data_IF_030047222885
#
_entry.id   IF_030047222885
#
_cell.length_a   1.000
_cell.length_b   1.000
_cell.length_c   1.000
_cell.angle_alpha   90.00
_cell.angle_beta   90.00
_cell.angle_gamma   90.00
#
_symmetry.space_group_name_H-M   'P 1'
#
loop_
_entity.id
_entity.type
_entity.pdbx_description
1 polymer ?
#
# COMPACT_ATOMS: atom_id res chain seq x y z
N UNK A 1 6.31 1.31 -12.01
CA UNK A 1 6.72 0.07 -11.39
C UNK A 1 6.88 -0.32 -9.88
N UNK A 2 6.22 0.48 -9.07
CA UNK A 2 6.60 -0.10 -7.73
C UNK A 2 6.32 -1.04 -7.42
N UNK A 3 4.83 -1.89 -8.15
CA UNK A 3 4.65 -2.94 -7.44
C UNK A 3 5.74 -4.10 -7.74
N UNK A 4 5.80 -4.41 -8.85
CA UNK A 4 7.11 -5.08 -9.23
C UNK A 4 8.70 -4.81 -8.36
N UNK A 5 9.29 -3.63 -7.78
CA UNK A 5 10.04 -3.70 -6.29
C UNK A 5 9.87 -4.08 -5.44
N UNK A 6 8.47 -4.05 -5.18
CA UNK A 6 8.01 -4.61 -3.89
C UNK A 6 8.03 -6.17 -3.57
N UNK A 7 7.40 -6.72 -4.64
CA UNK A 7 7.58 -8.00 -4.41
C UNK A 7 9.38 -8.74 -4.49
N UNK A 8 9.70 -8.35 -5.52
CA UNK A 8 11.48 -8.62 -5.72
C UNK A 8 11.83 -8.66 -4.05
N UNK A 9 11.85 -7.38 -3.45
CA UNK A 9 12.07 -7.49 -2.13
C UNK A 9 11.39 -8.13 -0.44
N UNK A 10 10.57 -8.12 -1.26
CA UNK A 10 9.22 -8.99 -0.21
C UNK A 10 10.21 -10.82 -0.31
N UNK A 11 10.60 -11.27 -1.77
CA UNK A 11 10.71 -12.37 -2.13
C UNK A 11 12.37 -12.71 -1.60
N UNK A 12 13.21 -11.64 -1.28
CA UNK A 12 14.50 -11.75 -1.12
C UNK A 12 14.38 -11.85 0.66
N UNK A 13 13.31 -11.35 1.14
CA UNK A 13 13.43 -11.35 2.85
C UNK A 13 12.77 -12.62 3.44
N UNK A 14 11.73 -13.08 2.61
CA UNK A 14 11.04 -14.03 3.11
C UNK A 14 11.02 -15.53 2.23
N UNK A 15 10.81 -16.76 3.08
CA UNK A 15 10.62 -17.94 1.89
C UNK A 15 9.12 -17.58 0.64
N UNK A 16 9.52 -18.01 -0.31
CA UNK A 16 8.28 -18.06 -0.99
C UNK A 16 7.00 -18.38 -0.58
N UNK A 17 6.32 -17.57 -0.22
CA UNK A 17 4.90 -17.60 0.17
C UNK A 17 3.61 -18.03 -0.85
N UNK A 18 2.40 -18.19 -0.74
CA UNK A 18 1.45 -18.07 -1.58
C UNK A 18 0.81 -17.01 -2.35
N UNK A 19 1.17 -16.03 -1.34
CA UNK A 19 1.02 -14.56 -1.60
C UNK A 19 1.67 -14.24 -2.79
N UNK A 20 3.07 -14.24 -2.86
CA UNK A 20 3.87 -13.74 -3.96
C UNK A 20 3.60 -14.46 -5.27
N UNK A 21 2.86 -15.55 -5.30
CA UNK A 21 2.22 -16.60 -6.84
C UNK A 21 1.05 -15.32 -7.11
N UNK A 22 0.03 -15.13 -5.81
CA UNK A 22 -1.17 -14.60 -6.13
C UNK A 22 -0.66 -12.72 -7.08
N UNK A 23 0.29 -12.06 -6.26
CA UNK A 23 0.84 -10.95 -6.47
C UNK A 23 1.63 -11.02 -8.00
N UNK A 24 2.36 -11.90 -8.47
CA UNK A 24 2.77 -12.31 -9.76
C UNK A 24 1.93 -12.63 -10.83
N UNK A 25 0.90 -13.06 -10.34
CA UNK A 25 -0.12 -13.29 -11.40
C UNK A 25 -0.64 -11.76 -11.23
N UNK A 26 -1.39 -11.41 -10.70
CA UNK A 26 -1.73 -10.11 -10.76
C UNK A 26 -0.85 -8.85 -11.29
N UNK A 27 0.28 -9.24 -11.56
CA UNK A 27 1.14 -7.95 -11.99
C UNK A 27 1.14 -8.35 -13.33
N UNK A 28 0.96 -9.75 -13.89
CA UNK A 28 1.08 -10.02 -15.12
C UNK A 28 -0.54 -9.76 -15.71
N UNK A 29 -1.73 -10.05 -15.41
CA UNK A 29 -2.96 -9.33 -15.70
C UNK A 29 -3.00 -8.47 -16.05
N UNK A 30 -2.24 -7.66 -15.02
CA UNK A 30 -2.46 -5.90 -15.07
C UNK A 30 -1.45 -5.12 -16.40
N UNK A 31 -0.37 -6.53 -16.83
CA UNK A 31 0.91 -6.39 -17.80
C UNK A 31 0.22 -6.54 -18.77
N UNK A 32 -0.65 -6.92 -18.66
CA UNK A 32 -1.26 -7.99 -20.64
C UNK A 32 -1.52 -7.18 -21.51
N UNK A 33 -2.18 -5.70 -20.92
CA UNK A 33 -2.77 -4.90 -21.87
C UNK A 33 -1.23 -4.09 -22.49
N UNK A 34 -0.71 -3.68 -21.92
CA UNK A 34 0.97 -3.34 -22.09
C UNK A 34 2.29 -3.70 -22.77
N UNK A 35 1.86 -5.33 -22.34
CA UNK A 35 2.92 -6.13 -23.14
C UNK A 35 1.95 -7.40 -22.97
N UNK A 36 1.47 -7.85 -24.07
CA UNK A 36 0.66 -8.77 -24.40
C UNK A 36 1.97 -10.14 -24.84
N UNK A 37 2.43 -9.90 -25.61
CA UNK A 37 3.55 -11.62 -25.87
C UNK A 37 4.45 -11.58 -24.75
N UNK A 38 5.16 -10.39 -23.94
CA UNK A 38 5.58 -11.02 -21.94
C UNK A 38 4.65 -11.79 -21.19
N UNK A 39 3.40 -11.00 -21.67
CA UNK A 39 2.70 -11.58 -20.47
C UNK A 39 2.48 -13.08 -20.58
N UNK A 40 1.65 -13.08 -21.76
CA UNK A 40 1.56 -14.89 -22.24
C UNK A 40 2.81 -15.88 -22.02
N UNK A 41 3.86 -15.20 -22.01
CA UNK A 41 4.82 -16.13 -21.91
C UNK A 41 5.23 -16.39 -20.50
N UNK A 42 4.86 -15.41 -19.64
CA UNK A 42 5.27 -15.69 -18.39
C UNK A 42 3.34 -16.22 -17.98
N UNK A 43 3.00 -16.13 -18.21
CA UNK A 43 1.43 -16.55 -17.49
C UNK A 43 1.66 -17.83 -17.82
N UNK A 44 1.94 -18.23 -18.99
CA UNK A 44 2.63 -20.13 -19.51
C UNK A 44 3.59 -20.43 -18.60
N UNK A 45 4.28 -20.05 -17.89
CA UNK A 45 5.64 -20.29 -17.07
C UNK A 45 5.09 -20.69 -15.65
N UNK A 46 4.46 -19.57 -15.54
CA UNK A 46 3.78 -19.69 -14.03
C UNK A 46 2.66 -20.69 -13.71
N UNK A 47 1.78 -21.07 -14.73
CA UNK A 47 0.58 -22.05 -14.66
C UNK A 47 1.68 -23.54 -14.82
N UNK A 48 2.48 -23.39 -15.60
CA UNK A 48 3.38 -25.08 -15.72
C UNK A 48 4.10 -25.34 -14.83
N UNK A 49 4.47 -24.02 -14.11
CA UNK A 49 4.91 -24.16 -12.46
C UNK A 49 3.60 -24.90 -11.37
N UNK A 50 4.63 -25.92 -10.76
CA UNK A 50 3.66 -26.66 -9.44
C UNK A 50 2.82 -26.41 -8.71
N UNK A 51 3.19 -24.74 -8.68
CA UNK A 51 2.03 -23.63 -7.77
C UNK A 51 0.81 -23.18 -8.70
N UNK A 52 0.94 -23.66 -9.82
CA UNK A 52 -0.29 -23.58 -11.47
C UNK A 52 -1.51 -23.97 -10.61
N UNK A 53 -1.60 -25.05 -9.73
CA UNK A 53 -3.09 -25.17 -9.04
C UNK A 53 -3.73 -24.61 -7.71
N UNK A 54 -3.09 -23.40 -7.36
CA UNK A 54 -3.73 -22.51 -6.48
C UNK A 54 -4.67 -21.73 -7.78
N UNK A 55 -5.73 -22.40 -7.53
CA UNK A 55 -7.14 -21.77 -7.75
C UNK A 55 -7.60 -20.62 -6.76
N UNK A 56 -7.64 -19.70 -7.46
CA UNK A 56 -8.57 -18.43 -6.62
C UNK A 56 -9.75 -18.49 -7.44
N UNK A 57 -10.42 -18.31 -6.08
CA UNK A 57 -11.57 -18.37 -6.47
C UNK A 57 -12.16 -16.68 -7.21
N UNK A 58 -12.05 -15.79 -7.49
CA UNK A 58 -12.02 -14.74 -8.55
C UNK A 58 -11.61 -15.03 -9.93
N UNK A 59 -10.25 -16.14 -9.93
CA UNK A 59 -9.62 -16.12 -10.93
C UNK A 59 -10.08 -16.79 -11.93
N UNK A 60 -11.37 -17.20 -12.32
CA UNK A 60 -11.82 -18.37 -13.00
C UNK A 60 -12.51 -17.61 -14.18
N UNK A 61 -11.93 -18.14 -15.09
CA UNK A 61 -12.73 -17.48 -16.38
C UNK A 61 -13.18 -18.86 -17.10
N UNK A 62 -14.26 -18.22 -17.84
CA UNK A 62 -15.22 -19.71 -18.37
C UNK A 62 -14.20 -20.01 -19.57
N UNK A 63 -13.84 -21.08 -19.53
CA UNK A 63 -12.59 -21.62 -19.97
C UNK A 63 -12.50 -23.42 -19.44
N UNK A 64 -12.70 -24.24 -20.49
CA UNK A 64 -13.06 -25.37 -20.60
C UNK A 64 -11.75 -26.08 -20.07
N UNK A 65 -11.31 -25.94 -18.72
CA UNK A 65 -10.20 -26.36 -18.05
C UNK A 65 -10.25 -27.16 -17.08
N UNK A 66 -9.92 -28.62 -16.75
CA UNK A 66 -10.05 -29.11 -15.51
C UNK A 66 -9.38 -28.63 -14.65
N UNK A 67 -9.78 -28.21 -13.53
CA UNK A 67 -9.30 -27.20 -12.63
C UNK A 67 -9.12 -25.32 -12.88
N UNK A 68 -10.31 -25.42 -13.20
CA UNK A 68 -10.22 -23.48 -13.42
C UNK A 68 -9.38 -22.89 -13.45
N UNK A 69 -8.69 -22.75 -14.03
CA UNK A 69 -7.32 -21.58 -14.54
C UNK A 69 -7.26 -21.21 -15.56
N UNK A 70 -7.69 -20.09 -16.38
CA UNK A 70 -7.25 -20.03 -17.66
C UNK A 70 -6.04 -20.16 -18.27
N UNK A 71 -6.07 -21.09 -19.30
CA UNK A 71 -5.13 -21.11 -20.48
C UNK A 71 -3.95 -20.45 -20.81
N UNK A 72 -4.82 -18.90 -20.84
CA UNK A 72 -4.33 -17.99 -21.44
C UNK A 72 -4.43 -16.90 -20.97
N UNK A 73 -3.82 -15.95 -20.96
CA UNK A 73 -3.99 -14.57 -20.18
C UNK A 73 -4.98 -14.03 -20.33
N UNK A 74 -5.74 -13.93 -21.60
CA UNK A 74 -6.99 -13.10 -22.67
C UNK A 74 -7.45 -13.73 -21.63
N UNK A 75 -7.91 -14.91 -21.63
CA UNK A 75 -9.34 -15.47 -20.88
C UNK A 75 -9.09 -15.04 -19.15
N UNK A 76 -8.23 -14.62 -18.89
CA UNK A 76 -7.82 -14.20 -17.51
C UNK A 76 -8.90 -12.85 -17.01
N UNK A 77 -10.46 -12.76 -16.02
CA UNK A 77 -10.05 -11.96 -15.61
C UNK A 77 -9.46 -10.76 -14.91
N UNK A 78 -9.88 -9.61 -15.08
CA UNK A 78 -9.15 -8.61 -14.37
C UNK A 78 -9.39 -8.96 -12.85
N UNK A 79 -8.01 -8.42 -12.08
CA UNK A 79 -7.89 -8.82 -11.00
C UNK A 79 -9.07 -7.79 -9.46
N UNK A 80 -9.76 -8.41 -8.74
CA UNK A 80 -10.79 -7.73 -8.28
C UNK A 80 -10.04 -7.21 -6.43
N UNK A 81 -10.14 -6.17 -6.23
CA UNK A 81 -10.10 -5.49 -5.18
C UNK A 81 -10.59 -6.35 -4.07
N UNK A 82 -10.07 -6.71 -2.99
CA UNK A 82 -10.26 -7.56 -1.70
C UNK A 82 -10.42 -5.76 -0.68
N UNK A 83 -11.14 -5.75 -0.25
CA UNK A 83 -11.45 -4.66 0.34
C UNK A 83 -10.77 -4.81 2.23
N UNK A 84 -10.25 -6.13 2.35
CA UNK A 84 -10.05 -6.75 3.82
C UNK A 84 -8.82 -6.21 3.67
N UNK A 85 -7.51 -6.62 1.97
CA UNK A 85 -6.40 -6.46 2.16
C UNK A 85 -5.74 -4.89 2.28
N UNK A 86 -6.89 -3.79 1.79
CA UNK A 86 -6.70 -2.59 1.90
C UNK A 86 -6.93 -2.04 3.09
N UNK A 87 -7.48 -2.68 3.77
CA UNK A 87 -7.52 -2.40 5.19
C UNK A 87 -6.35 -2.71 6.09
N UNK A 88 -6.08 -3.59 6.15
CA UNK A 88 -4.85 -3.75 6.58
C UNK A 88 -3.35 -3.44 6.42
N UNK A 89 -3.14 -3.04 5.32
CA UNK A 89 -2.14 -2.35 4.80
C UNK A 89 -2.04 -0.28 5.30
N UNK A 90 -3.61 0.08 5.35
CA UNK A 90 -3.25 0.90 5.72
C UNK A 90 -3.45 1.52 7.23
N UNK A 91 -4.14 -0.18 8.00
CA UNK A 91 -4.07 -0.30 9.28
C UNK A 91 -2.74 0.16 10.35
N UNK A 92 -1.88 -0.33 9.81
CA UNK A 92 -1.00 -0.40 10.59
C UNK A 92 0.01 0.76 10.90
N UNK A 93 0.54 1.46 9.32
CA UNK A 93 1.16 2.74 10.13
C UNK A 93 0.57 3.74 8.87
N UNK A 94 0.44 5.43 8.98
CA UNK A 94 0.34 6.06 8.46
C UNK A 94 1.13 7.24 8.45
N UNK A 95 1.56 7.63 7.41
CA UNK A 95 2.90 8.67 7.12
C UNK A 95 2.38 10.08 7.58
N UNK A 96 2.19 11.02 8.50
CA UNK A 96 1.92 12.12 9.22
C UNK A 96 2.79 13.36 8.49
N UNK A 97 2.87 14.10 7.90
CA UNK A 97 3.68 15.41 7.71
C UNK A 97 3.78 16.77 8.89
N UNK A 98 4.51 16.77 9.76
CA UNK A 98 4.60 17.71 11.01
C UNK A 98 5.25 18.64 10.26
N UNK A 99 4.54 20.06 10.25
CA UNK A 99 4.83 21.65 10.08
C UNK A 99 4.91 22.84 10.55
N UNK A 100 5.94 23.39 10.82
CA UNK A 100 5.85 24.46 11.44
C UNK A 100 5.95 25.78 10.46
N UNK A 101 4.96 26.61 10.84
CA UNK A 101 4.77 27.59 10.24
C UNK A 101 4.45 27.75 8.78
N UNK A 102 3.67 26.69 8.13
CA UNK A 102 3.47 25.92 7.00
C UNK A 102 5.19 25.28 6.48
N UNK A 103 6.16 25.31 7.07
CA UNK A 103 7.27 24.59 6.43
C UNK A 103 7.39 23.27 7.11
N UNK A 104 7.54 22.34 5.75
CA UNK A 104 7.84 20.67 6.86
C UNK A 104 9.11 20.84 7.38
N UNK A 105 8.81 20.19 8.44
CA UNK A 105 9.65 19.97 9.34
C UNK A 105 10.23 18.50 9.44
N UNK A 106 9.30 17.39 9.70
CA UNK A 106 9.25 16.34 9.84
C UNK A 106 8.47 15.08 9.41
N UNK A 107 8.85 13.78 8.88
CA UNK A 107 7.78 13.17 8.72
C UNK A 107 7.78 12.09 9.93
N UNK A 108 6.61 11.52 9.93
CA UNK A 108 6.41 10.63 11.13
C UNK A 108 5.38 9.66 11.18
N UNK A 109 5.77 8.27 11.61
CA UNK A 109 4.87 7.16 11.05
C UNK A 109 3.90 6.82 12.10
N UNK A 110 2.91 6.85 12.60
CA UNK A 110 1.52 7.35 14.02
C UNK A 110 0.63 5.46 13.09
N UNK A 111 0.46 4.74 14.27
CA UNK A 111 -0.63 4.35 13.95
C UNK A 111 -2.21 4.54 13.53
N UNK A 112 -2.81 4.10 12.85
CA UNK A 112 -4.25 4.62 12.57
C UNK A 112 -4.70 4.78 13.64
N UNK A 113 -4.97 4.43 14.88
CA UNK A 113 -5.88 4.64 16.12
C UNK A 113 -5.45 5.82 16.92
N UNK A 114 -4.12 6.60 16.38
CA UNK A 114 -3.46 7.51 16.70
C UNK A 114 -3.46 8.71 15.92
N UNK A 115 -3.84 8.50 14.72
CA UNK A 115 -4.56 9.57 14.13
C UNK A 115 -5.72 10.31 14.09
N UNK A 116 -6.73 9.21 14.30
CA UNK A 116 -7.92 9.20 14.82
C UNK A 116 -8.02 10.21 15.74
N UNK A 117 -6.96 10.25 16.82
CA UNK A 117 -7.39 11.30 18.24
C UNK A 117 -6.65 12.46 17.80
N UNK A 118 -7.39 13.87 17.73
CA UNK A 118 -6.78 15.07 17.56
C UNK A 118 -5.63 15.22 18.66
N UNK A 119 -6.11 15.13 19.90
CA UNK A 119 -5.38 15.14 21.05
C UNK A 119 -3.81 14.39 21.19
N UNK A 120 -4.17 12.97 20.59
CA UNK A 120 -2.89 12.63 20.14
C UNK A 120 -1.93 12.72 19.56
N UNK A 121 -2.36 13.60 18.39
CA UNK A 121 -1.79 13.80 17.35
C UNK A 121 -1.01 15.68 17.74
N UNK A 122 -1.62 16.07 18.38
CA UNK A 122 -0.77 17.43 19.33
C UNK A 122 0.04 16.81 20.14
N UNK A 123 0.02 15.56 21.03
CA UNK A 123 1.06 15.18 22.17
C UNK A 123 2.25 15.22 21.21
N UNK A 124 1.89 14.41 19.71
CA UNK A 124 3.04 13.98 19.20
C UNK A 124 3.84 14.69 18.45
N UNK A 125 3.30 15.62 17.91
CA UNK A 125 3.62 16.70 17.39
C UNK A 125 4.39 17.76 18.08
N UNK A 126 4.12 18.06 19.30
CA UNK A 126 5.11 18.82 20.75
C UNK A 126 6.22 17.73 20.54
N UNK A 127 6.31 16.46 21.01
CA UNK A 127 7.67 15.51 21.50
C UNK A 127 8.72 15.64 20.25
N UNK A 128 8.00 15.25 18.65
CA UNK A 128 8.78 15.61 17.49
C UNK A 128 9.33 17.05 17.35
N UNK A 129 9.00 17.93 17.78
CA UNK A 129 9.47 18.94 17.58
C UNK A 129 9.88 19.78 18.45
N UNK A 130 10.00 19.22 19.51
CA UNK A 130 10.59 20.18 20.92
C UNK A 130 10.18 21.18 21.59
N UNK A 131 9.11 21.51 21.09
CA UNK A 131 8.13 23.07 20.93
C UNK A 131 7.32 23.10 22.71
N UNK A 132 7.26 24.15 23.62
CA UNK A 132 6.53 23.78 24.92
C UNK A 132 5.20 24.40 23.94
N UNK A 133 3.92 24.41 24.73
CA UNK A 133 2.44 24.12 24.19
C UNK A 133 2.22 26.07 23.94
N UNK A 134 3.11 26.60 25.21
CA UNK A 134 2.91 28.16 24.70
C UNK A 134 3.25 28.86 23.78
N UNK A 135 4.12 28.21 23.16
CA UNK A 135 4.84 28.85 21.85
C UNK A 135 3.62 28.54 20.75
N UNK A 136 2.73 27.87 20.72
CA UNK A 136 2.15 27.69 19.31
C UNK A 136 0.90 27.99 19.57
N UNK A 137 0.31 28.72 19.02
CA UNK A 137 -1.30 29.92 18.33
C UNK A 137 -2.36 28.50 18.18
N UNK A 138 -1.55 28.15 17.16
CA UNK A 138 -2.76 27.37 16.51
C UNK A 138 -2.15 25.91 16.18
N UNK A 139 -3.37 24.34 16.19
CA UNK A 139 -3.14 23.35 15.57
C UNK A 139 -4.23 23.25 14.41
N UNK A 140 -3.35 23.13 13.07
CA UNK A 140 -4.53 23.03 12.04
C UNK A 140 -4.72 21.43 11.59
N UNK A 141 -5.44 20.42 12.07
CA UNK A 141 -5.24 19.49 10.90
C UNK A 141 -6.75 19.41 9.72
N UNK A 142 -5.68 19.27 8.67
CA UNK A 142 -6.85 19.24 7.28
C UNK A 142 -7.62 18.02 7.25
N UNK A 143 -8.46 17.94 6.64
CA UNK A 143 -9.70 16.64 6.52
C UNK A 143 -9.33 15.53 5.92
N UNK A 144 -7.91 15.57 5.79
CA UNK A 144 -7.07 14.59 5.04
C UNK A 144 -6.24 13.90 5.84
N UNK A 145 -5.83 13.96 7.34
CA UNK A 145 -4.96 14.29 8.70
C UNK A 145 -3.45 13.46 7.62
N UNK A 146 -3.43 13.26 7.21
CA UNK A 146 -1.65 13.63 6.40
C UNK A 146 -0.86 14.70 6.73
N UNK A 147 -1.19 15.56 7.08
CA UNK A 147 -0.16 16.62 7.97
C UNK A 147 -1.03 17.62 9.05
N UNK A 148 0.06 17.85 9.86
CA UNK A 148 -0.34 18.68 11.34
C UNK A 148 0.31 19.80 11.19
N UNK A 149 -0.34 20.93 11.41
CA UNK A 149 0.54 22.11 10.89
C UNK A 149 0.38 23.12 12.13
N UNK A 150 1.49 23.21 13.13
CA UNK A 150 2.02 24.11 14.24
C UNK A 150 2.22 25.83 13.47
N UNK A 151 1.13 26.26 13.76
CA UNK A 151 1.40 27.96 13.95
C UNK A 151 2.32 28.21 15.38
N UNK A 152 3.43 28.86 15.24
CA UNK A 152 4.01 29.54 16.27
C UNK A 152 3.86 30.80 16.26
N UNK A 153 4.11 31.42 17.61
CA UNK A 153 4.33 33.14 17.72
C UNK A 153 5.63 33.84 17.45
N UNK A 154 5.76 34.22 16.44
CA UNK A 154 6.29 35.05 15.75
C UNK A 154 7.28 36.15 16.97
N UNK A 155 6.62 36.58 18.17
CA UNK A 155 6.84 37.34 19.10
C UNK A 155 7.87 36.96 19.99
N UNK A 156 7.99 35.71 20.51
CA UNK A 156 9.09 35.15 21.53
C UNK A 156 10.13 34.61 20.72
N UNK A 157 11.17 35.16 20.68
CA UNK A 157 12.69 34.62 20.37
C UNK A 157 14.14 34.96 21.48
#
# INVERSE_FOLDING_TARGET
MKLSNTISRSMEQETPSPFHYLALRSLIIMLSPLAPHISSELWTTLTSSSLGKMSCSWAGGEGEGEEGTPTLVFDANWPKIDNLLLKCEESQQISIVLSLNGKKNCVVSVPKSVGEDPQALEALALEKTGKNREEVLRFIIPPGKGMVNLVLNKNKK
#
